data_IF_081251861916
#
_entry.id   IF_081251861916
#
_cell.length_a   1.000
_cell.length_b   1.000
_cell.length_c   1.000
_cell.angle_alpha   90.00
_cell.angle_beta   90.00
_cell.angle_gamma   90.00
#
_symmetry.space_group_name_H-M   'P 1'
#
loop_
_entity.id
_entity.type
_entity.pdbx_description
1 polymer ?
#
# COMPACT_ATOMS: atom_id res chain seq x y z
N UNK A 1 -29.51 53.62 -14.25
CA UNK A 1 -28.76 53.20 -13.28
C UNK A 1 -28.49 52.55 -13.21
N UNK A 2 -27.16 51.58 -13.44
CA UNK A 2 -26.32 50.27 -12.95
C UNK A 2 -27.10 49.12 -12.46
N UNK A 3 -27.07 48.57 -13.49
CA UNK A 3 -26.87 47.09 -12.99
C UNK A 3 -25.24 46.65 -12.53
N UNK A 4 -25.43 46.25 -11.02
CA UNK A 4 -24.43 45.69 -10.62
C UNK A 4 -24.52 44.32 -10.66
N UNK A 5 -23.61 43.65 -11.87
CA UNK A 5 -23.01 42.55 -11.97
C UNK A 5 -21.87 42.12 -10.93
N UNK A 6 -22.27 41.15 -10.05
CA UNK A 6 -21.37 40.65 -9.19
C UNK A 6 -20.55 39.22 -9.87
N UNK A 7 -19.15 39.13 -10.14
CA UNK A 7 -18.64 37.73 -10.64
C UNK A 7 -19.22 36.85 -9.37
N UNK A 8 -19.70 35.96 -10.15
CA UNK A 8 -19.67 34.55 -9.64
C UNK A 8 -18.69 34.12 -9.04
N UNK A 9 -18.04 33.96 -8.28
CA UNK A 9 -16.63 33.30 -8.49
C UNK A 9 -16.97 31.80 -8.14
N UNK A 10 -16.73 30.70 -8.94
CA UNK A 10 -17.07 29.47 -8.67
C UNK A 10 -16.24 28.71 -8.49
N UNK A 11 -15.41 28.67 -7.53
CA UNK A 11 -14.92 27.98 -6.80
C UNK A 11 -14.87 26.72 -7.31
N UNK A 12 -14.02 25.89 -8.33
CA UNK A 12 -14.11 24.41 -8.67
C UNK A 12 -13.35 23.78 -7.69
N UNK A 13 -14.20 23.10 -6.94
CA UNK A 13 -14.00 21.65 -6.43
C UNK A 13 -13.67 21.00 -7.32
N UNK A 14 -12.26 20.33 -7.56
CA UNK A 14 -11.84 19.68 -8.82
C UNK A 14 -11.07 18.50 -8.57
N UNK A 15 -10.69 18.27 -7.07
CA UNK A 15 -9.35 17.75 -6.79
C UNK A 15 -9.33 15.94 -7.26
N UNK A 16 -10.78 15.54 -6.37
CA UNK A 16 -10.50 14.09 -6.60
C UNK A 16 -11.07 13.27 -8.06
N UNK A 17 -11.60 13.90 -8.52
CA UNK A 17 -12.52 13.62 -9.63
C UNK A 17 -11.27 13.53 -10.71
N UNK A 18 -10.17 14.22 -10.60
CA UNK A 18 -8.84 14.83 -11.28
C UNK A 18 -8.55 13.23 -11.36
N UNK A 19 -7.89 12.61 -10.12
CA UNK A 19 -6.80 11.45 -10.15
C UNK A 19 -7.66 10.24 -10.81
N UNK A 20 -9.30 9.74 -10.94
CA UNK A 20 -9.72 9.11 -11.54
C UNK A 20 -10.01 8.84 -12.89
N UNK A 21 -9.90 10.34 -13.09
CA UNK A 21 -9.99 10.40 -14.56
C UNK A 21 -8.81 10.68 -15.17
N UNK A 22 -7.72 10.94 -14.88
CA UNK A 22 -5.97 10.99 -15.12
C UNK A 22 -5.68 9.58 -15.18
N UNK A 23 -6.00 8.90 -14.26
CA UNK A 23 -6.28 6.98 -14.42
C UNK A 23 -6.36 6.41 -15.24
N UNK A 24 -7.48 7.22 -15.88
CA UNK A 24 -8.25 6.31 -16.60
C UNK A 24 -7.64 5.07 -17.73
N UNK A 25 -6.67 6.13 -18.62
CA UNK A 25 -6.00 5.81 -19.79
C UNK A 25 -5.04 4.27 -19.19
N UNK A 26 -4.30 5.00 -18.13
CA UNK A 26 -3.62 4.11 -17.51
C UNK A 26 -4.14 2.78 -17.17
N UNK A 27 -5.27 2.83 -16.41
CA UNK A 27 -5.82 1.92 -15.67
C UNK A 27 -6.31 0.67 -16.61
N UNK A 28 -6.90 1.74 -18.20
CA UNK A 28 -7.69 0.88 -19.25
C UNK A 28 -6.56 0.04 -19.72
N UNK A 29 -5.17 0.19 -20.09
CA UNK A 29 -4.10 -0.38 -20.22
C UNK A 29 -3.63 -1.90 -19.43
N UNK A 30 -3.45 -0.66 -18.49
CA UNK A 30 -3.64 -2.32 -17.35
C UNK A 30 -4.53 -3.45 -17.27
N UNK A 31 -5.82 -3.11 -16.84
CA UNK A 31 -6.57 -3.78 -17.00
C UNK A 31 -6.67 -4.85 -18.32
N UNK A 32 -6.65 -4.03 -19.66
CA UNK A 32 -6.73 -4.88 -20.89
C UNK A 32 -5.27 -5.78 -21.53
N UNK A 33 -4.04 -5.78 -20.05
CA UNK A 33 -2.71 -6.77 -20.46
C UNK A 33 -2.19 -6.23 -21.19
N UNK A 34 -2.52 -4.87 -21.48
CA UNK A 34 -1.50 -4.10 -22.41
C UNK A 34 -0.35 -3.43 -21.32
N UNK A 35 0.73 -4.42 -20.54
CA UNK A 35 1.05 -3.65 -19.64
C UNK A 35 2.40 -2.91 -20.25
N UNK A 36 3.37 -2.73 -21.01
CA UNK A 36 4.22 -2.15 -22.14
C UNK A 36 3.16 -1.21 -22.43
N UNK A 37 2.06 -0.67 -22.82
CA UNK A 37 1.45 0.46 -22.46
C UNK A 37 0.78 1.13 -21.61
N UNK A 38 0.79 0.69 -20.43
CA UNK A 38 0.55 0.74 -19.19
C UNK A 38 1.81 1.60 -18.58
N UNK A 39 2.98 0.57 -18.79
CA UNK A 39 4.45 1.21 -18.47
C UNK A 39 4.68 2.56 -19.21
N UNK A 40 4.62 3.18 -20.57
CA UNK A 40 4.84 3.89 -21.46
C UNK A 40 4.17 5.07 -20.57
N UNK A 41 2.38 4.46 -20.33
CA UNK A 41 1.75 6.02 -19.67
C UNK A 41 1.99 6.37 -18.52
N UNK A 42 2.03 5.19 -17.51
CA UNK A 42 2.61 5.62 -16.29
C UNK A 42 4.47 6.71 -16.06
N UNK A 43 5.04 5.98 -16.75
CA UNK A 43 5.89 6.74 -17.28
C UNK A 43 6.33 8.15 -17.74
N UNK A 44 5.41 8.34 -18.55
CA UNK A 44 4.97 9.65 -19.40
C UNK A 44 4.37 10.58 -17.74
N UNK A 45 3.53 10.38 -17.13
CA UNK A 45 2.61 11.10 -16.21
C UNK A 45 3.62 11.18 -15.20
N UNK A 46 4.66 10.37 -14.81
CA UNK A 46 5.55 10.09 -13.48
C UNK A 46 6.21 11.90 -13.94
N UNK A 47 7.14 11.64 -15.25
CA UNK A 47 7.87 12.62 -16.02
C UNK A 47 6.87 14.54 -15.21
N UNK A 48 5.96 14.09 -16.16
CA UNK A 48 5.17 15.53 -16.18
C UNK A 48 5.11 15.44 -14.98
N UNK A 49 4.80 14.76 -13.84
CA UNK A 49 4.07 15.04 -12.32
C UNK A 49 5.09 14.87 -11.38
N UNK A 50 6.27 14.85 -11.55
CA UNK A 50 7.61 14.29 -10.63
C UNK A 50 7.69 15.67 -9.45
N UNK A 51 7.50 16.77 -9.30
CA UNK A 51 7.15 17.87 -8.76
C UNK A 51 5.92 17.84 -8.15
N UNK A 52 4.90 17.42 -8.48
CA UNK A 52 3.58 17.73 -8.26
C UNK A 52 2.98 16.97 -6.91
N UNK A 53 1.38 17.29 -6.39
CA UNK A 53 0.99 17.03 -4.69
C UNK A 53 0.89 15.19 -5.20
N UNK A 54 0.55 14.84 -6.30
CA UNK A 54 0.84 13.16 -6.54
C UNK A 54 1.85 12.13 -7.16
N UNK A 55 2.87 12.76 -6.74
CA UNK A 55 4.49 12.78 -7.41
C UNK A 55 4.97 11.16 -7.01
N UNK A 56 4.48 11.14 -5.97
CA UNK A 56 4.61 9.76 -5.09
C UNK A 56 3.78 8.90 -5.52
N UNK A 57 2.34 8.63 -5.95
CA UNK A 57 1.32 7.63 -6.78
C UNK A 57 2.05 7.38 -8.02
N UNK A 58 2.40 8.27 -8.63
CA UNK A 58 2.81 8.44 -10.05
C UNK A 58 3.87 7.66 -10.24
N UNK A 59 5.22 7.61 -9.20
CA UNK A 59 6.34 6.48 -9.26
C UNK A 59 6.42 5.45 -8.50
N UNK A 60 5.29 5.29 -7.70
CA UNK A 60 4.70 4.09 -7.61
C UNK A 60 4.00 3.02 -8.81
N UNK A 61 2.99 3.33 -9.52
CA UNK A 61 2.76 3.56 -10.63
C UNK A 61 3.50 2.91 -11.95
N UNK A 62 4.15 4.29 -12.00
CA UNK A 62 5.28 3.81 -12.81
C UNK A 62 6.13 2.13 -12.33
N UNK A 63 6.49 2.34 -10.93
CA UNK A 63 7.50 1.01 -10.63
C UNK A 63 7.02 0.18 -10.85
N UNK A 64 5.56 -0.22 -10.21
CA UNK A 64 4.47 -1.29 -10.42
C UNK A 64 4.00 -1.95 -12.33
N UNK A 65 4.29 -0.90 -12.92
CA UNK A 65 4.05 -1.19 -14.42
C UNK A 65 5.42 -1.40 -15.08
N UNK A 66 6.46 -0.45 -15.01
CA UNK A 66 7.82 -1.19 -15.40
C UNK A 66 7.99 -2.40 -14.68
N UNK A 67 7.91 -3.09 -13.42
CA UNK A 67 8.11 -4.47 -12.87
C UNK A 67 7.01 -5.47 -14.14
N UNK A 68 5.63 -5.12 -14.26
CA UNK A 68 5.31 -6.05 -14.83
C UNK A 68 5.45 -6.32 -16.47
N UNK A 69 5.62 -5.37 -16.77
CA UNK A 69 6.85 -5.33 -17.98
C UNK A 69 8.01 -6.05 -18.29
N UNK A 70 8.65 -6.82 -17.12
CA UNK A 70 9.88 -7.17 -16.91
C UNK A 70 10.84 -6.25 -16.77
N UNK A 71 10.62 -4.98 -16.66
CA UNK A 71 11.73 -3.65 -17.18
C UNK A 71 12.50 -3.65 -15.37
N UNK A 72 13.03 -4.49 -14.63
CA UNK A 72 13.24 -4.66 -12.98
C UNK A 72 14.26 -3.01 -13.02
N UNK A 73 15.26 -3.30 -13.47
CA UNK A 73 15.99 -2.04 -13.23
C UNK A 73 15.48 -0.76 -13.49
N UNK A 74 14.42 -0.71 -14.47
CA UNK A 74 13.94 0.66 -14.76
C UNK A 74 12.85 0.88 -13.31
N UNK A 75 11.90 -0.14 -12.87
CA UNK A 75 11.20 0.09 -11.61
C UNK A 75 12.15 0.10 -10.47
N UNK A 76 13.22 -0.49 -10.03
CA UNK A 76 14.11 0.15 -9.03
C UNK A 76 14.12 1.48 -9.08
N UNK A 77 14.46 1.92 -10.08
CA UNK A 77 14.74 3.38 -10.20
C UNK A 77 13.18 4.28 -10.05
N UNK A 78 12.60 3.91 -10.42
CA UNK A 78 10.69 4.55 -9.94
C UNK A 78 10.21 4.59 -8.34
N UNK A 79 11.13 3.49 -7.95
CA UNK A 79 11.09 3.18 -6.45
C UNK A 79 11.49 3.61 -5.66
N UNK A 80 12.64 4.21 -6.43
CA UNK A 80 13.67 5.05 -5.41
C UNK A 80 13.14 6.45 -5.47
N UNK A 81 12.78 6.67 -6.39
CA UNK A 81 12.21 8.46 -6.32
C UNK A 81 11.18 8.18 -5.79
N UNK A 82 9.98 7.19 -5.68
CA UNK A 82 9.25 7.57 -4.46
C UNK A 82 9.50 7.70 -3.33
N UNK A 83 9.94 6.72 -2.98
CA UNK A 83 10.76 6.45 -1.51
C UNK A 83 11.56 7.95 -1.26
N UNK A 84 12.45 8.47 -2.17
CA UNK A 84 13.09 10.06 -2.10
C UNK A 84 12.02 10.60 -2.07
N UNK A 85 10.87 11.39 -2.36
CA UNK A 85 9.36 12.14 -2.19
C UNK A 85 8.99 11.53 -0.84
N UNK A 86 8.56 10.38 -0.68
CA UNK A 86 8.60 9.83 0.49
C UNK A 86 8.93 11.18 1.69
N UNK A 87 10.66 10.16 1.78
CA UNK A 87 10.71 10.75 2.82
C UNK A 87 11.46 12.39 3.29
N UNK A 88 11.20 13.09 1.65
CA UNK A 88 10.92 14.72 1.69
C UNK A 88 10.28 15.16 2.34
N UNK A 89 8.56 14.17 2.85
CA UNK A 89 7.71 14.47 3.12
C UNK A 89 7.64 14.43 4.35
N UNK A 90 7.99 13.56 5.38
CA UNK A 90 8.82 12.80 6.18
C UNK A 90 8.97 14.18 6.91
N UNK A 91 10.17 14.65 6.62
CA UNK A 91 11.17 15.79 6.73
C UNK A 91 10.30 16.87 7.07
N UNK A 92 9.56 17.17 5.83
CA UNK A 92 8.65 18.01 6.29
C UNK A 92 7.72 17.94 7.88
N UNK A 93 7.40 17.11 8.00
CA UNK A 93 6.34 17.04 9.00
C UNK A 93 7.01 16.85 10.06
N UNK A 94 8.27 16.50 10.65
CA UNK A 94 8.84 16.36 11.88
C UNK A 94 9.38 17.94 11.88
N UNK A 95 9.55 18.71 11.10
CA UNK A 95 9.27 20.08 11.00
C UNK A 95 8.57 21.11 10.90
N UNK A 96 7.27 20.54 10.98
CA UNK A 96 5.83 21.02 11.30
C UNK A 96 5.55 21.15 12.85
N UNK A 97 6.24 19.60 12.91
CA UNK A 97 5.47 19.14 14.54
C UNK A 97 6.35 20.29 15.51
N UNK A 98 7.87 20.36 15.10
CA UNK A 98 8.34 21.44 15.99
C UNK A 98 8.40 22.78 15.99
N UNK A 99 7.38 23.41 15.14
CA UNK A 99 7.59 25.01 15.58
C UNK A 99 5.77 24.90 15.47
N UNK A 100 4.77 23.94 16.63
CA UNK A 100 3.91 24.46 17.09
C UNK A 100 2.49 24.96 16.53
N UNK A 101 1.86 24.28 15.82
CA UNK A 101 0.33 24.73 15.62
C UNK A 101 -0.29 25.60 15.10
N UNK A 102 -0.35 26.25 14.20
CA UNK A 102 -1.50 27.65 13.65
C UNK A 102 -2.01 27.34 12.70
N UNK A 103 -3.37 26.84 12.80
CA UNK A 103 -3.79 27.06 10.81
C UNK A 103 -4.61 25.66 10.69
N UNK A 104 -4.67 25.07 11.84
CA UNK A 104 -5.69 23.73 10.64
C UNK A 104 -7.30 24.13 10.49
N UNK A 105 -6.38 25.10 9.08
CA UNK A 105 -8.44 24.91 8.21
C UNK A 105 -7.88 24.75 6.60
N UNK A 106 -7.47 23.58 6.85
CA UNK A 106 -6.58 23.49 5.14
C UNK A 106 -7.53 22.55 4.31
N UNK A 107 -7.66 22.66 3.28
CA UNK A 107 -8.60 21.96 2.37
C UNK A 107 -8.00 20.63 2.37
N UNK A 108 -8.23 19.10 2.92
CA UNK A 108 -7.71 17.82 2.56
C UNK A 108 -7.66 17.62 1.26
N UNK A 109 -8.33 18.08 0.54
CA UNK A 109 -8.07 17.82 -0.84
C UNK A 109 -6.67 18.03 -1.82
N UNK A 110 -6.43 19.36 -0.58
CA UNK A 110 -5.16 19.84 -1.81
C UNK A 110 -3.97 19.68 -0.90
N UNK A 111 -3.87 18.43 -0.31
CA UNK A 111 -2.88 18.01 0.32
C UNK A 111 -1.99 16.69 -0.39
N UNK A 112 -0.49 16.79 -0.31
CA UNK A 112 0.13 15.37 -1.41
C UNK A 112 -0.09 14.63 -0.78
N UNK A 113 0.16 14.14 -1.34
CA UNK A 113 -0.01 12.22 -1.20
C UNK A 113 1.68 11.73 -0.67
N UNK A 114 1.49 11.48 0.73
CA UNK A 114 2.72 11.47 1.12
C UNK A 114 3.51 9.91 1.40
N UNK A 115 2.62 9.23 0.67
CA UNK A 115 2.64 7.29 1.26
C UNK A 115 2.40 7.20 2.39
N UNK A 116 1.46 5.84 1.98
CA UNK A 116 1.39 5.25 3.42
C UNK A 116 2.05 4.55 3.90
N UNK A 117 1.87 3.54 4.88
CA UNK A 117 2.33 2.23 5.48
C UNK A 117 2.88 1.19 4.29
N UNK A 118 1.21 0.38 3.88
CA UNK A 118 1.55 -0.12 2.66
C UNK A 118 2.26 -0.21 2.02
N UNK A 119 2.14 1.35 0.82
CA UNK A 119 3.15 1.99 0.00
C UNK A 119 4.95 1.07 0.25
N UNK A 120 4.75 2.10 1.28
CA UNK A 120 6.62 1.46 1.91
C UNK A 120 6.70 0.41 2.00
N UNK A 121 5.98 -0.22 2.84
CA UNK A 121 5.91 -1.85 2.57
C UNK A 121 6.24 -1.98 1.19
N UNK A 122 5.37 -2.45 0.35
CA UNK A 122 5.16 -2.44 -0.72
C UNK A 122 6.23 -2.39 -1.89
N UNK A 123 6.80 -1.41 -2.04
CA UNK A 123 7.83 -0.56 -3.04
C UNK A 123 8.75 -1.33 -2.85
N UNK A 124 9.20 -1.32 -0.90
CA UNK A 124 10.06 -2.18 -0.77
C UNK A 124 10.19 -4.05 -1.25
N UNK A 125 9.06 -4.41 -0.95
CA UNK A 125 8.89 -5.86 -1.49
C UNK A 125 8.74 -6.08 -3.10
N UNK A 126 8.72 -5.19 -3.93
CA UNK A 126 8.77 -4.92 -5.59
C UNK A 126 9.81 -4.84 -5.98
N UNK A 127 10.91 -3.91 -5.35
CA UNK A 127 12.35 -3.75 -5.31
C UNK A 127 13.15 -5.55 -5.20
N UNK A 128 12.55 -5.68 -3.99
CA UNK A 128 13.37 -7.15 -3.43
C UNK A 128 12.71 -8.17 -5.03
N UNK A 129 11.52 -8.32 -5.24
CA UNK A 129 11.48 -9.24 -6.07
C UNK A 129 12.11 -8.72 -7.26
N UNK A 130 12.34 -7.50 -7.85
CA UNK A 130 13.14 -7.14 -8.95
C UNK A 130 14.57 -7.63 -8.70
N UNK A 131 15.41 -7.24 -7.71
CA UNK A 131 16.35 -7.60 -7.53
C UNK A 131 16.99 -9.26 -7.64
N UNK A 132 15.68 -10.03 -6.94
CA UNK A 132 15.81 -11.31 -7.14
C UNK A 132 16.00 -11.84 -8.37
N UNK A 133 14.73 -11.06 -9.54
CA UNK A 133 14.88 -11.70 -10.89
C UNK A 133 16.02 -11.19 -11.44
N UNK A 134 16.70 -9.89 -11.27
CA UNK A 134 18.14 -9.80 -11.93
C UNK A 134 19.39 -10.52 -11.27
N UNK A 135 19.29 -11.34 -10.51
CA UNK A 135 19.97 -12.29 -9.99
C UNK A 135 20.97 -11.68 -8.96
N UNK A 136 20.14 -10.49 -8.12
CA UNK A 136 21.13 -9.54 -7.24
C UNK A 136 20.38 -10.08 -5.76
N UNK A 137 20.83 -11.40 -5.03
CA UNK A 137 20.24 -11.42 -3.37
C UNK A 137 20.48 -10.69 -2.37
N UNK A 138 21.72 -10.31 -2.84
CA UNK A 138 21.71 -9.56 -1.34
C UNK A 138 21.05 -8.05 -1.60
N UNK A 139 21.14 -7.71 -2.69
CA UNK A 139 20.22 -6.17 -2.38
C UNK A 139 18.88 -6.29 -2.23
N UNK A 140 18.13 -7.92 -2.94
CA UNK A 140 16.88 -7.87 -2.00
C UNK A 140 16.93 -8.30 -0.85
N UNK A 141 17.77 -8.88 -0.16
CA UNK A 141 17.63 -9.27 1.65
C UNK A 141 17.68 -7.57 1.80
N UNK A 142 18.37 -6.96 1.50
CA UNK A 142 18.13 -4.89 2.15
C UNK A 142 16.69 -4.81 1.87
N UNK A 143 16.46 -4.82 0.48
CA UNK A 143 15.03 -4.29 0.60
C UNK A 143 13.79 -5.03 1.33
N UNK A 144 14.12 -6.30 1.69
CA UNK A 144 13.20 -7.16 2.70
C UNK A 144 13.61 -6.70 4.05
N UNK A 145 14.35 -6.20 4.49
CA UNK A 145 14.60 -5.77 5.78
C UNK A 145 14.11 -4.47 6.16
N UNK A 146 14.06 -3.75 4.75
CA UNK A 146 13.65 -2.61 5.16
C UNK A 146 11.80 -2.20 5.04
N UNK A 147 12.12 -3.61 3.93
CA UNK A 147 10.13 -3.52 3.93
C UNK A 147 9.58 -4.16 5.46
N UNK A 148 10.63 -5.02 5.93
CA UNK A 148 9.92 -5.81 7.52
C UNK A 148 10.24 -4.60 8.44
N UNK A 149 10.83 -3.54 8.25
CA UNK A 149 11.54 -2.01 9.42
C UNK A 149 10.12 -1.30 8.96
N UNK A 150 9.29 -1.69 8.09
CA UNK A 150 8.40 -0.48 7.76
C UNK A 150 7.33 -0.62 7.99
N UNK A 151 7.29 -2.18 8.17
CA UNK A 151 5.78 -2.80 8.64
C UNK A 151 5.50 -2.39 10.30
N UNK A 152 7.11 -3.06 10.91
CA UNK A 152 6.95 -2.45 12.03
C UNK A 152 6.55 -0.98 12.74
N UNK A 153 7.59 -0.06 11.88
CA UNK A 153 7.02 1.37 12.19
C UNK A 153 5.72 1.67 11.44
N UNK A 154 4.80 0.82 10.73
CA UNK A 154 3.25 1.00 10.65
C UNK A 154 2.38 0.51 11.58
N UNK A 155 2.74 -0.24 12.22
CA UNK A 155 2.30 -0.59 13.28
C UNK A 155 2.17 0.08 14.24
N UNK A 156 3.09 0.84 14.72
CA UNK A 156 3.27 2.06 15.36
C UNK A 156 2.52 3.33 15.03
N UNK A 157 2.86 3.41 14.16
CA UNK A 157 2.10 4.60 13.35
C UNK A 157 0.54 4.63 13.15
N UNK A 158 -0.15 3.17 13.47
CA UNK A 158 -1.33 3.18 13.21
C UNK A 158 -1.97 3.36 14.52
N UNK A 159 -1.22 2.54 15.45
CA UNK A 159 -1.66 2.71 17.36
C UNK A 159 -1.46 4.03 17.63
N UNK A 160 -0.70 4.66 17.42
CA UNK A 160 -0.63 6.32 17.68
C UNK A 160 -1.43 6.85 16.85
N UNK A 161 -2.10 6.97 15.60
CA UNK A 161 -3.35 7.02 14.88
C UNK A 161 -4.43 6.64 15.32
N UNK A 162 -4.85 5.40 16.10
CA UNK A 162 -5.76 5.39 16.49
C UNK A 162 -6.02 5.72 17.95
N UNK A 163 -5.16 6.04 18.90
CA UNK A 163 -4.71 6.68 20.28
C UNK A 163 -5.47 8.41 19.75
N UNK A 164 -5.00 9.25 19.37
CA UNK A 164 -5.21 10.33 18.62
C UNK A 164 -6.44 10.20 18.23
N UNK A 165 -6.66 9.45 17.00
CA UNK A 165 -8.30 9.56 16.64
C UNK A 165 -9.42 9.19 17.68
N UNK A 166 -9.16 8.37 19.06
CA UNK A 166 -9.79 8.61 19.87
C UNK A 166 -9.81 9.71 20.86
N UNK A 167 -8.57 10.17 21.24
CA UNK A 167 -8.78 11.78 21.40
C UNK A 167 -9.58 12.95 20.90
N UNK A 168 -9.37 12.85 19.32
CA UNK A 168 -10.12 13.75 19.07
C UNK A 168 -11.73 13.83 18.61
N UNK A 169 -11.86 12.37 18.70
CA UNK A 169 -13.52 12.17 18.49
C UNK A 169 -14.24 12.30 19.83
N UNK A 170 -13.67 12.24 21.06
CA UNK A 170 -14.32 12.81 22.46
C UNK A 170 -14.98 13.99 22.18
N UNK A 171 -13.98 15.04 21.31
CA UNK A 171 -14.41 16.35 21.32
C UNK A 171 -15.73 16.40 20.68
N UNK A 172 -15.62 15.26 19.01
CA UNK A 172 -16.86 15.70 18.62
C UNK A 172 -17.78 14.14 18.63
N UNK A 173 -18.03 13.48 19.74
CA UNK A 173 -18.22 12.44 19.91
C UNK A 173 -20.01 11.96 19.26
N UNK A 174 -20.73 13.43 20.24
CA UNK A 174 -22.31 13.78 20.28
C UNK A 174 -23.02 14.06 18.30
N UNK A 175 -21.24 14.42 17.56
CA UNK A 175 -22.14 14.95 16.15
C UNK A 175 -21.33 13.38 15.35
N UNK A 176 -20.34 13.16 15.67
CA UNK A 176 -19.84 11.76 14.76
C UNK A 176 -21.29 10.33 14.72
N UNK A 177 -21.54 10.41 16.29
CA UNK A 177 -22.44 9.02 16.59
C UNK A 177 -23.53 8.94 15.78
N UNK A 178 -24.47 9.76 14.88
CA UNK A 178 -25.11 9.83 14.15
C UNK A 178 -24.73 9.76 12.48
N UNK A 179 -23.36 10.10 12.28
CA UNK A 179 -23.23 9.80 10.92
C UNK A 179 -22.25 8.48 10.82
N UNK A 180 -23.28 7.05 10.79
CA UNK A 180 -22.91 5.99 10.61
C UNK A 180 -21.15 5.55 10.15
N UNK A 181 -20.64 4.99 11.30
CA UNK A 181 -18.91 5.04 11.63
C UNK A 181 -18.71 3.89 10.92
N UNK A 182 -20.04 2.93 10.49
CA UNK A 182 -19.44 1.58 9.90
C UNK A 182 -19.55 1.78 8.91
N UNK A 183 -19.59 2.86 8.09
CA UNK A 183 -19.51 3.37 6.21
C UNK A 183 -18.29 3.70 6.09
N UNK A 184 -17.32 4.14 7.35
CA UNK A 184 -16.30 5.29 7.35
C UNK A 184 -15.07 4.46 7.47
N UNK A 185 -15.01 3.55 8.05
CA UNK A 185 -14.56 2.42 8.32
C UNK A 185 -14.22 1.90 7.02
N UNK A 186 -13.26 1.56 6.03
CA UNK A 186 -12.67 0.72 5.00
C UNK A 186 -13.14 -0.97 5.36
N UNK A 187 -14.10 -1.63 4.73
CA UNK A 187 -14.57 -2.63 4.91
C UNK A 187 -13.56 -3.44 5.56
N UNK A 188 -12.37 -3.78 6.22
CA UNK A 188 -10.94 -4.38 6.81
C UNK A 188 -11.76 -5.65 7.71
N UNK A 189 -12.15 -6.54 5.94
CA UNK A 189 -12.61 -8.01 6.46
C UNK A 189 -11.74 -9.28 7.48
N UNK A 190 -10.44 -8.68 7.01
CA UNK A 190 -8.93 -9.30 7.56
C UNK A 190 -8.03 -8.23 8.29
N UNK A 191 -8.10 -8.54 9.63
CA UNK A 191 -6.92 -7.95 10.80
C UNK A 191 -5.82 -8.89 10.58
N UNK A 192 -4.64 -8.67 9.88
CA UNK A 192 -3.46 -9.32 9.72
C UNK A 192 -2.28 -9.15 11.29
N UNK A 193 -2.96 -8.38 12.17
CA UNK A 193 -2.91 -7.97 13.41
C UNK A 193 -1.36 -7.35 13.68
N UNK A 194 0.16 -7.71 13.81
CA UNK A 194 0.41 -7.29 13.75
C UNK A 194 1.63 -7.21 12.15
N UNK A 195 1.10 -7.50 11.10
CA UNK A 195 1.48 -7.38 9.30
C UNK A 195 0.56 -6.10 9.45
N UNK A 196 1.35 -5.64 7.68
CA UNK A 196 0.91 -4.59 6.98
C UNK A 196 0.55 -5.72 5.93
N UNK A 197 1.56 -6.80 5.58
CA UNK A 197 1.24 -7.51 4.43
C UNK A 197 2.10 -8.89 4.63
N UNK A 198 1.46 -9.95 5.28
CA UNK A 198 1.85 -11.03 5.50
C UNK A 198 2.85 -11.82 4.45
N UNK A 199 2.63 -11.58 2.95
CA UNK A 199 3.20 -11.93 2.16
C UNK A 199 5.06 -11.33 2.35
N UNK A 200 5.28 -10.21 2.59
CA UNK A 200 6.31 -9.30 2.59
C UNK A 200 7.34 -10.13 3.88
N UNK A 201 6.67 -10.55 4.84
CA UNK A 201 7.42 -11.60 5.88
C UNK A 201 7.71 -12.99 5.26
N UNK A 202 6.85 -13.03 4.99
CA UNK A 202 7.24 -14.70 3.78
C UNK A 202 8.07 -14.72 3.17
N UNK A 203 8.35 -13.82 2.04
CA UNK A 203 9.68 -13.42 1.30
C UNK A 203 10.55 -13.45 1.68
N UNK A 204 10.46 -12.25 2.85
CA UNK A 204 11.82 -11.99 3.55
C UNK A 204 12.35 -13.15 4.05
N UNK A 205 11.42 -14.19 4.96
CA UNK A 205 11.71 -15.14 5.56
C UNK A 205 12.45 -16.58 4.79
N UNK A 206 11.65 -16.59 3.40
CA UNK A 206 12.12 -17.62 2.45
C UNK A 206 13.19 -17.04 1.71
N UNK A 207 13.65 -16.11 1.51
CA UNK A 207 15.59 -15.09 1.04
C UNK A 207 16.02 -15.51 2.58
N UNK A 208 15.88 -15.35 3.50
CA UNK A 208 16.52 -15.81 4.66
C UNK A 208 16.75 -17.62 4.74
N UNK A 209 16.49 -18.01 4.61
CA UNK A 209 16.96 -19.52 4.91
C UNK A 209 17.16 -20.35 3.41
N UNK A 210 16.71 -19.69 2.51
CA UNK A 210 17.57 -19.45 1.04
C UNK A 210 18.87 -19.29 0.81
N UNK A 211 18.93 -17.94 0.72
CA UNK A 211 19.95 -17.25 0.47
C UNK A 211 21.15 -16.53 1.23
N UNK A 212 20.39 -16.56 2.90
CA UNK A 212 21.23 -15.79 3.58
C UNK A 212 22.13 -16.98 4.16
N UNK A 213 23.37 -16.56 4.64
CA UNK A 213 24.47 -17.80 4.92
C UNK A 213 24.14 -18.21 6.65
N UNK A 214 23.60 -17.41 7.15
CA UNK A 214 23.28 -17.98 8.63
C UNK A 214 22.03 -16.94 9.39
N UNK A 215 21.21 -16.78 8.19
CA UNK A 215 19.63 -16.18 9.09
C UNK A 215 18.70 -17.09 9.14
N UNK A 216 18.47 -18.83 8.91
CA UNK A 216 17.79 -19.44 9.15
C UNK A 216 16.99 -19.73 10.40
N UNK A 217 17.63 -19.46 11.58
CA UNK A 217 16.49 -18.80 13.08
C UNK A 217 16.03 -17.99 12.41
N UNK A 218 16.66 -16.77 11.85
CA UNK A 218 15.34 -15.74 12.17
C UNK A 218 14.02 -15.71 10.79
N UNK A 219 14.72 -16.77 10.07
CA UNK A 219 13.83 -17.37 9.16
C UNK A 219 12.62 -18.35 9.43
N UNK A 220 12.85 -19.38 10.47
CA UNK A 220 12.33 -19.78 10.96
C UNK A 220 10.93 -18.99 12.30
N UNK A 221 11.72 -18.49 13.33
CA UNK A 221 11.35 -17.28 13.54
C UNK A 221 9.98 -16.58 13.23
N UNK A 222 10.05 -16.01 12.12
CA UNK A 222 9.51 -15.06 11.43
C UNK A 222 8.27 -16.20 10.52
N UNK A 223 8.76 -17.34 10.00
CA UNK A 223 7.69 -18.36 9.50
C UNK A 223 6.60 -19.01 10.51
N UNK A 224 6.98 -19.13 12.18
CA UNK A 224 6.29 -19.25 13.04
C UNK A 224 4.82 -18.50 13.45
N UNK A 225 5.68 -16.83 13.42
CA UNK A 225 5.10 -15.40 13.55
C UNK A 225 4.02 -15.77 12.59
N UNK A 226 3.97 -15.88 10.93
CA UNK A 226 2.98 -15.58 9.85
C UNK A 226 2.10 -16.88 10.14
N UNK A 227 2.82 -18.16 10.19
CA UNK A 227 1.57 -19.13 10.52
C UNK A 227 0.23 -19.01 12.03
N UNK A 228 1.03 -18.61 12.54
CA UNK A 228 0.29 -18.66 13.94
C UNK A 228 -0.95 -17.12 13.59
N UNK A 229 -0.24 -16.39 12.56
CA UNK A 229 -1.39 -15.23 12.27
C UNK A 229 -2.37 -15.79 11.31
N UNK A 230 -1.98 -16.19 10.39
CA UNK A 230 -2.73 -16.65 9.18
C UNK A 230 -3.99 -18.08 9.90
N UNK A 231 -3.71 -18.45 11.07
CA UNK A 231 -4.75 -19.48 11.00
C UNK A 231 -3.55 -20.83 10.94
N UNK A 232 -2.96 -21.15 10.72
CA UNK A 232 -1.92 -22.06 10.98
C UNK A 232 -1.92 -22.87 9.44
N UNK A 233 -2.15 -22.17 8.30
CA UNK A 233 -1.88 -23.23 6.68
C UNK A 233 -0.73 -24.34 6.86
N UNK A 234 -1.17 -25.29 5.81
CA UNK A 234 -0.28 -26.11 5.71
C UNK A 234 1.45 -26.02 4.68
N UNK A 235 1.24 -25.40 4.03
CA UNK A 235 2.12 -24.60 3.60
C UNK A 235 3.62 -23.87 4.54
N UNK A 236 2.59 -23.32 5.24
CA UNK A 236 3.43 -22.44 6.36
C UNK A 236 3.97 -24.06 7.45
N UNK A 237 3.27 -24.72 7.38
CA UNK A 237 3.44 -25.78 8.42
C UNK A 237 4.81 -26.65 7.62
N UNK A 238 5.04 -27.23 6.63
CA UNK A 238 5.61 -27.44 5.40
C UNK A 238 6.78 -26.73 5.45
N UNK A 239 7.10 -25.46 5.73
CA UNK A 239 8.57 -24.74 5.11
C UNK A 239 9.15 -24.52 6.36
N UNK A 240 8.50 -24.65 7.91
CA UNK A 240 9.07 -24.72 9.17
C UNK A 240 9.18 -26.21 9.37
N UNK A 241 8.95 -27.05 9.03
CA UNK A 241 9.91 -28.23 9.16
C UNK A 241 10.74 -28.57 7.86
N UNK A 242 10.95 -28.17 7.16
CA UNK A 242 12.40 -27.53 5.83
C UNK A 242 13.25 -27.15 6.69
N UNK A 243 13.09 -26.12 7.23
CA UNK A 243 14.27 -25.10 8.03
C UNK A 243 14.18 -25.92 9.23
N UNK A 244 13.90 -26.64 9.96
CA UNK A 244 13.62 -27.13 11.58
C UNK A 244 14.41 -28.15 10.70
N UNK A 245 14.86 -28.69 9.64
CA UNK A 245 15.81 -30.02 9.31
C UNK A 245 17.00 -29.91 8.99
N UNK A 246 16.85 -28.75 8.37
CA UNK A 246 18.57 -27.72 7.94
C UNK A 246 18.92 -27.50 8.91
N UNK A 247 18.53 -27.28 10.07
CA UNK A 247 19.38 -26.68 11.38
C UNK A 247 19.65 -28.00 11.76
N UNK A 248 18.57 -28.78 11.84
CA UNK A 248 18.97 -30.16 12.22
C UNK A 248 20.64 -30.74 11.51
N UNK A 249 21.14 -30.01 10.51
CA UNK A 249 21.90 -30.53 9.63
C UNK A 249 21.55 -31.20 8.68
N UNK A 250 20.46 -31.69 7.59
CA UNK A 250 19.94 -32.20 6.65
C UNK A 250 20.66 -31.41 5.57
N UNK A 251 20.41 -32.13 4.28
CA UNK A 251 20.31 -31.00 2.72
C UNK A 251 19.73 -30.41 2.61
N UNK A 252 20.03 -29.33 1.83
CA UNK A 252 18.62 -28.19 1.57
C UNK A 252 17.72 -29.05 0.14
N UNK A 253 16.02 -29.33 0.34
CA UNK A 253 15.85 -29.81 -0.91
C UNK A 253 15.96 -29.14 -2.22
N UNK A 254 15.53 -29.31 -3.05
CA UNK A 254 15.48 -28.64 -4.53
C UNK A 254 13.85 -28.47 -4.56
N UNK A 255 13.80 -27.02 -4.19
CA UNK A 255 12.37 -26.51 -3.93
C UNK A 255 12.28 -25.11 -5.07
N UNK A 256 11.30 -25.29 -6.03
CA UNK A 256 10.75 -24.63 -6.77
C UNK A 256 9.41 -23.44 -5.99
N UNK A 257 9.97 -22.23 -5.89
CA UNK A 257 8.40 -21.47 -5.65
C UNK A 257 7.33 -20.89 -6.70
N UNK A 258 6.59 -21.18 -6.81
CA UNK A 258 5.78 -20.61 -7.65
C UNK A 258 4.51 -19.48 -6.79
N UNK A 259 4.69 -17.98 -7.00
CA UNK A 259 3.78 -17.27 -6.48
C UNK A 259 3.59 -16.27 -7.18
N UNK A 260 1.65 -16.21 -7.19
CA UNK A 260 0.78 -16.03 -7.84
C UNK A 260 0.32 -14.16 -7.16
N UNK A 261 0.51 -13.35 -7.96
CA UNK A 261 -0.10 -12.13 -8.11
C UNK A 261 -1.21 -11.64 -8.69
N UNK A 262 -2.48 -11.85 -8.29
CA UNK A 262 -3.85 -11.26 -9.06
C UNK A 262 -4.57 -10.18 -8.73
N UNK A 263 -5.32 -9.99 -9.23
CA UNK A 263 -5.94 -8.77 -8.98
C UNK A 263 -6.15 -7.36 -9.57
N UNK A 264 -6.88 -6.39 -8.89
CA UNK A 264 -6.31 -4.77 -9.33
C UNK A 264 -6.70 -4.29 -7.90
N UNK A 265 -6.01 -3.26 -7.69
CA UNK A 265 -6.09 -2.62 -6.51
C UNK A 265 -7.28 -1.63 -6.54
N UNK A 266 -7.89 -1.58 -5.61
CA UNK A 266 -9.62 -0.61 -4.97
C UNK A 266 -9.19 0.57 -5.58
N UNK A 267 -9.87 1.55 -6.20
CA UNK A 267 -10.68 2.83 -6.81
C UNK A 267 -10.88 3.51 -4.98
N UNK A 268 -9.90 4.51 -4.81
CA UNK A 268 -10.34 5.44 -3.92
C UNK A 268 -11.35 6.52 -4.04
N UNK A 269 -12.66 6.33 -3.35
CA UNK A 269 -13.65 7.09 -3.75
C UNK A 269 -13.78 8.34 -2.32
N UNK A 270 -14.65 9.30 -2.25
CA UNK A 270 -14.78 10.03 -1.80
C UNK A 270 -16.12 9.56 -1.71
N UNK A 271 -16.48 9.69 0.45
CA UNK A 271 -17.74 9.90 0.97
C UNK A 271 -17.76 10.88 1.30
N UNK A 272 -18.90 11.73 0.76
CA UNK A 272 -19.05 13.43 1.37
C UNK A 272 -20.10 12.99 2.44
N UNK A 273 -19.65 13.60 3.58
CA UNK A 273 -20.95 14.08 4.84
C UNK A 273 -20.84 15.40 5.00
N UNK A 274 -22.00 15.79 5.23
CA UNK A 274 -22.64 17.20 5.59
C UNK A 274 -23.58 17.11 6.72
N UNK A 275 -22.23 17.58 7.52
CA UNK A 275 -22.36 17.98 9.28
C UNK A 275 -23.32 18.77 9.00
N UNK A 276 -25.11 19.22 9.85
CA UNK A 276 -25.70 19.88 10.39
C UNK A 276 -24.89 20.62 11.54
N UNK A 277 -24.64 22.02 11.53
CA UNK A 277 -24.31 22.49 12.45
C UNK A 277 -25.35 23.79 13.03
N UNK A 278 -25.93 23.46 14.49
CA UNK A 278 -26.55 24.60 14.73
C UNK A 278 -26.31 25.67 15.04
N UNK A 279 -25.32 26.27 14.49
CA UNK A 279 -25.33 27.75 14.65
C UNK A 279 -25.70 28.53 13.55
N UNK A 280 -26.22 30.19 13.99
CA UNK A 280 -26.90 30.84 13.20
C UNK A 280 -26.56 31.46 11.69
N UNK A 281 -25.11 31.39 11.59
CA UNK A 281 -24.12 31.79 10.17
C UNK A 281 -23.94 30.38 9.60
N UNK A 282 -23.87 29.53 10.07
CA UNK A 282 -23.08 28.56 9.78
C UNK A 282 -23.83 27.20 9.17
N UNK A 283 -24.23 26.64 8.48
CA UNK A 283 -25.70 26.03 8.38
C UNK A 283 -25.16 24.25 8.38
N UNK A 284 -24.04 24.49 7.79
CA UNK A 284 -23.23 22.13 7.74
C UNK A 284 -22.19 22.67 7.57
N UNK A 285 -20.77 21.68 8.05
CA UNK A 285 -19.75 21.91 7.59
C UNK A 285 -19.55 20.58 6.52
N UNK A 286 -18.80 20.35 5.55
CA UNK A 286 -18.86 19.16 4.44
C UNK A 286 -17.41 18.70 5.32
N UNK A 287 -17.93 17.38 4.74
CA UNK A 287 -16.45 16.46 5.45
C UNK A 287 -16.41 15.13 4.72
N UNK A 288 -15.36 15.51 4.02
CA UNK A 288 -15.01 14.54 3.03
C UNK A 288 -14.14 13.30 3.53
N UNK A 289 -14.96 11.96 3.41
CA UNK A 289 -13.83 10.42 3.95
C UNK A 289 -13.97 9.85 2.97
N UNK A 290 -12.25 9.16 2.95
CA UNK A 290 -12.42 8.83 1.85
C UNK A 290 -12.75 7.09 2.09
N UNK A 291 -13.13 6.57 1.13
CA UNK A 291 -14.06 5.00 0.83
C UNK A 291 -13.07 4.32 -0.37
N UNK A 292 -12.28 3.15 0.03
CA UNK A 292 -11.46 2.04 -1.01
C UNK A 292 -12.85 1.25 -1.40
N UNK A 293 -13.27 1.34 -2.80
CA UNK A 293 -14.02 0.36 -3.57
C UNK A 293 -12.82 -0.63 -4.12
N UNK A 294 -13.95 -1.75 -3.79
CA UNK A 294 -12.88 -3.22 -4.47
C UNK A 294 -13.00 -2.89 -5.77
N UNK A 295 -12.30 -3.61 -6.69
CA UNK A 295 -12.71 -3.79 -7.94
C UNK A 295 -11.56 -5.23 -8.34
N UNK A 296 -12.70 -5.72 -9.68
CA UNK A 296 -12.20 -6.95 -9.93
C UNK A 296 -12.21 -7.74 -8.58
N UNK A 297 -12.12 -9.29 -9.26
CA UNK A 297 -12.33 -10.39 -8.69
C UNK A 297 -11.17 -10.91 -8.62
N UNK A 298 -10.05 -11.37 -7.46
CA UNK A 298 -9.01 -12.25 -7.38
C UNK A 298 -9.42 -13.56 -8.45
N UNK A 299 -8.81 -14.18 -9.33
CA UNK A 299 -8.67 -15.38 -10.04
C UNK A 299 -8.14 -16.53 -9.46
N UNK A 300 -8.77 -17.73 -8.97
CA UNK A 300 -7.98 -18.74 -8.58
C UNK A 300 -6.89 -19.11 -9.23
N UNK A 301 -5.23 -19.39 -9.11
CA UNK A 301 -4.64 -19.97 -9.40
C UNK A 301 -4.17 -21.58 -8.87
N UNK A 302 -3.79 -22.29 -10.38
CA UNK A 302 -2.96 -23.64 -10.53
C UNK A 302 -1.86 -23.63 -10.80
N UNK A 303 -0.97 -24.99 -10.44
CA UNK A 303 0.06 -25.54 -11.29
C UNK A 303 -0.49 -26.62 -11.52
N UNK A 304 -0.19 -27.07 -12.53
CA UNK A 304 -0.08 -28.19 -12.78
C UNK A 304 1.37 -28.67 -13.23
N UNK A 305 1.92 -30.01 -12.38
CA UNK A 305 3.09 -30.81 -12.96
C UNK A 305 3.09 -32.24 -12.85
N UNK A 306 3.00 -32.36 -14.32
CA UNK A 306 2.95 -33.90 -15.27
C UNK A 306 1.07 -33.77 -15.20
N UNK A 307 0.30 -34.77 -14.29
CA UNK A 307 -0.64 -35.16 -14.07
C UNK A 307 -1.41 -34.44 -12.69
N UNK A 308 -0.37 -34.12 -12.18
CA UNK A 308 -1.01 -33.76 -10.41
C UNK A 308 -1.38 -31.87 -10.41
N UNK A 309 -2.09 -31.59 -10.21
CA UNK A 309 -2.81 -30.54 -9.95
C UNK A 309 -2.62 -30.01 -8.77
N UNK A 310 -2.15 -28.74 -8.62
CA UNK A 310 -1.72 -27.98 -7.72
C UNK A 310 -2.73 -26.47 -7.12
N UNK A 311 -3.56 -26.39 -6.26
CA UNK A 311 -4.26 -25.05 -6.53
C UNK A 311 -3.48 -24.17 -5.15
N UNK A 312 -3.38 -22.64 -5.86
CA UNK A 312 -2.68 -22.06 -4.84
C UNK A 312 -3.45 -21.55 -3.53
N UNK A 313 -2.54 -21.58 -2.49
CA UNK A 313 -3.42 -21.33 -1.03
C UNK A 313 -3.02 -19.37 -0.91
N UNK A 314 -4.19 -19.01 -0.64
CA UNK A 314 -3.90 -17.65 -0.55
C UNK A 314 -3.23 -17.29 0.97
N UNK A 315 -2.26 -15.95 0.66
CA UNK A 315 -0.81 -16.16 1.49
C UNK A 315 -1.67 -14.80 2.23
N UNK A 316 -1.76 -13.51 1.40
CA UNK A 316 -2.24 -12.33 1.66
C UNK A 316 -2.78 -11.66 0.69
N UNK A 317 -4.12 -11.27 1.24
CA UNK A 317 -5.44 -10.03 0.22
C UNK A 317 -4.95 -8.82 0.31
N UNK A 318 -4.62 -8.23 -0.42
CA UNK A 318 -3.91 -6.87 -0.30
C UNK A 318 -5.21 -5.93 -0.11
N UNK A 319 -6.15 -5.99 -0.81
CA UNK A 319 -7.56 -5.00 -0.29
C UNK A 319 -8.17 -5.32 0.91
N UNK A 320 -7.58 -6.09 1.63
CA UNK A 320 -8.17 -6.43 3.25
C UNK A 320 -7.96 -5.91 3.77
#
# INVERSE_FOLDING_TARGET
MRCLCYPVFVLLLTGCASYVSQTGAFRGAWNSGSIERAAQLATQEANQRSESRDAVVWFLEQGAALRAAGQFAASNQAFEQAEKRIRFYDRQARVRLSREATGLLTNLAALPYEGRGYDRVMLNTYQALNYLQLGQADAALVELRQAHAEQDAEVVRNARRIVAARKSAGEYERAIRRAKLDELQPDIALDYGAFVNPFTDFLHALCLWNLATDDRENALVSLRRIHSTLGGPEFLASEIRFVDRILGGAKHPDLAYVIFETGVAPIRREVRLDVPLRREKVRYVAASFPRLERRGRSAPAHVAIGETRYDATLICDMDA
#
